data_IF_551439964343
#
_entry.id   IF_551439964343
#
_cell.length_a   1.000
_cell.length_b   1.000
_cell.length_c   1.000
_cell.angle_alpha   90.00
_cell.angle_beta   90.00
_cell.angle_gamma   90.00
#
_symmetry.space_group_name_H-M   'P 1'
#
loop_
_entity.id
_entity.type
_entity.pdbx_description
1 polymer ?
#
# COMPACT_ATOMS: atom_id res chain seq x y z
N UNK A 1 -19.65 8.40 9.59
CA UNK A 1 -18.95 9.19 8.87
C UNK A 1 -17.26 8.80 8.39
N UNK A 2 -17.06 8.98 7.39
CA UNK A 2 -16.23 8.92 6.90
C UNK A 2 -15.12 9.81 6.97
N UNK A 3 -14.39 8.82 7.78
CA UNK A 3 -13.04 9.56 8.23
C UNK A 3 -11.25 8.95 8.02
N UNK A 4 -11.94 7.95 7.06
CA UNK A 4 -10.64 7.22 6.46
C UNK A 4 -10.04 7.46 5.02
N UNK A 5 -8.51 6.97 4.99
CA UNK A 5 -8.10 6.66 3.81
C UNK A 5 -7.66 5.16 3.98
N UNK A 6 -7.84 4.74 2.41
CA UNK A 6 -6.77 3.28 2.21
C UNK A 6 -6.52 3.76 0.76
N UNK A 7 -5.39 3.27 1.45
CA UNK A 7 -4.84 2.04 0.31
C UNK A 7 -4.82 1.16 -0.44
N UNK A 8 -5.25 0.75 -2.04
CA UNK A 8 -5.74 -0.01 -2.95
C UNK A 8 -4.77 -0.15 -3.96
N UNK A 9 -4.24 -1.92 -3.77
CA UNK A 9 -3.55 -1.93 -5.18
C UNK A 9 -3.88 -2.64 -6.08
N UNK A 10 -5.62 -3.31 -5.73
CA UNK A 10 -6.55 -3.64 -6.69
C UNK A 10 -6.56 -5.21 -6.97
N UNK A 11 -5.43 -5.72 -6.32
CA UNK A 11 -4.81 -7.11 -5.50
C UNK A 11 -6.02 -7.54 -4.59
N UNK A 12 -6.41 -8.98 -4.38
CA UNK A 12 -7.56 -9.39 -3.48
C UNK A 12 -8.05 -8.88 -2.15
N UNK A 13 -6.90 -8.57 -1.52
CA UNK A 13 -6.78 -8.67 -0.04
C UNK A 13 -7.04 -7.15 -0.29
N UNK A 14 -6.36 -6.49 -0.44
CA UNK A 14 -6.73 -4.75 -1.08
C UNK A 14 -8.50 -4.57 -0.90
N UNK A 15 -8.98 -5.36 -2.40
CA UNK A 15 -10.44 -5.26 -2.98
C UNK A 15 -10.92 -5.51 -1.33
N UNK A 16 -10.61 -6.64 -0.66
CA UNK A 16 -11.88 -6.99 0.20
C UNK A 16 -11.75 -6.26 1.57
N UNK A 17 -10.40 -5.62 1.63
CA UNK A 17 -10.71 -4.41 2.71
C UNK A 17 -11.00 -3.04 2.49
N UNK A 18 -11.45 -2.83 1.30
CA UNK A 18 -11.76 -1.63 0.35
C UNK A 18 -13.34 -1.86 1.06
N UNK A 19 -13.98 -3.18 0.40
CA UNK A 19 -15.63 -3.27 0.77
C UNK A 19 -16.01 -3.41 2.06
N UNK A 20 -14.89 -4.16 3.08
CA UNK A 20 -14.89 -4.44 4.27
C UNK A 20 -15.01 -2.73 5.05
N UNK A 21 -14.50 -1.88 5.10
CA UNK A 21 -14.54 -0.36 5.41
C UNK A 21 -15.14 0.36 4.71
N UNK A 22 -15.75 -0.02 3.65
CA UNK A 22 -16.33 1.28 2.60
C UNK A 22 -17.08 2.65 3.41
N UNK A 23 -18.07 2.16 4.59
CA UNK A 23 -18.85 3.17 5.12
C UNK A 23 -17.79 4.31 5.50
N UNK A 24 -16.44 3.72 6.01
CA UNK A 24 -15.84 4.56 6.49
C UNK A 24 -14.57 5.20 5.69
N UNK A 25 -14.70 4.72 4.50
CA UNK A 25 -13.22 5.42 3.59
C UNK A 25 -14.27 6.78 2.89
N UNK A 26 -13.31 7.99 3.07
CA UNK A 26 -13.99 9.13 2.40
C UNK A 26 -12.58 8.82 0.93
N UNK A 27 -11.64 8.83 1.31
CA UNK A 27 -10.48 8.71 -0.41
C UNK A 27 -10.07 7.09 -0.37
N UNK A 28 -9.97 6.79 -1.54
CA UNK A 28 -9.12 5.46 -2.17
C UNK A 28 -7.46 6.24 -2.50
N UNK A 29 -6.37 5.43 -2.23
CA UNK A 29 -5.32 5.71 -3.12
C UNK A 29 -4.64 4.33 -3.62
N UNK A 30 -4.28 4.84 -4.79
CA UNK A 30 -3.24 3.66 -5.23
C UNK A 30 -2.43 4.35 -5.72
N UNK A 31 -0.76 3.65 -5.67
CA UNK A 31 0.45 3.55 -6.31
C UNK A 31 0.82 3.11 -7.54
N UNK A 32 1.24 4.02 -7.87
CA UNK A 32 1.83 3.21 -9.17
C UNK A 32 3.00 3.60 -9.14
N UNK A 33 4.22 2.90 -8.80
CA UNK A 33 5.60 2.22 -8.83
C UNK A 33 6.18 1.71 -9.84
N UNK A 34 5.65 1.42 -10.64
CA UNK A 34 6.30 0.55 -12.03
C UNK A 34 6.28 -0.82 -11.90
N UNK A 35 5.26 -1.38 -10.94
CA UNK A 35 5.52 -3.07 -10.40
C UNK A 35 4.37 -3.96 -12.02
N UNK A 36 5.25 -4.86 -12.12
CA UNK A 36 5.12 -5.40 -13.38
C UNK A 36 2.93 -5.72 -13.20
N UNK A 37 2.46 -6.07 -12.19
CA UNK A 37 0.92 -6.02 -12.42
C UNK A 37 0.20 -4.47 -12.45
N UNK A 38 0.81 -3.71 -12.26
CA UNK A 38 0.36 -2.45 -11.89
C UNK A 38 -0.74 -2.19 -13.07
N UNK A 39 -0.48 -2.64 -14.42
CA UNK A 39 -1.77 -2.66 -15.72
C UNK A 39 -2.59 -3.55 -15.42
N UNK A 40 -2.44 -4.66 -14.55
CA UNK A 40 -3.65 -5.12 -14.18
C UNK A 40 -5.01 -5.07 -13.30
N UNK A 41 -4.01 -4.84 -11.89
CA UNK A 41 -4.43 -4.32 -10.83
C UNK A 41 -5.05 -3.24 -10.63
N UNK A 42 -4.61 -1.97 -11.25
CA UNK A 42 -4.84 -0.45 -11.08
C UNK A 42 -6.17 -0.65 -11.79
N UNK A 43 -6.61 -0.67 -12.80
CA UNK A 43 -7.80 -0.91 -12.78
C UNK A 43 -9.09 -1.58 -12.44
N UNK A 44 -8.73 -2.55 -11.77
CA UNK A 44 -9.64 -2.86 -10.85
C UNK A 44 -9.70 -1.90 -9.16
N UNK A 45 -8.54 -1.31 -9.21
CA UNK A 45 -9.04 -0.25 -7.63
C UNK A 45 -9.66 0.23 -8.38
N UNK A 46 -9.52 1.20 -9.68
CA UNK A 46 -10.51 2.23 -9.93
C UNK A 46 -11.84 1.64 -10.33
N UNK A 47 -12.20 0.83 -11.12
CA UNK A 47 -13.84 -0.39 -11.14
C UNK A 47 -14.33 -0.35 -9.89
N UNK A 48 -13.61 -0.58 -8.76
CA UNK A 48 -14.44 -1.32 -7.49
C UNK A 48 -14.30 0.41 -6.48
N UNK A 49 -13.54 0.78 -6.65
CA UNK A 49 -13.63 2.26 -5.96
C UNK A 49 -14.86 3.07 -6.63
N UNK A 50 -15.35 3.08 -8.32
CA UNK A 50 -16.70 3.53 -8.25
C UNK A 50 -17.53 2.81 -8.26
N UNK A 51 -17.72 1.80 -8.64
CA UNK A 51 -19.15 0.96 -8.11
C UNK A 51 -19.26 1.66 -5.91
N UNK A 52 -18.33 1.49 -5.78
CA UNK A 52 -18.94 1.72 -4.37
C UNK A 52 -18.78 3.90 -3.97
N UNK A 53 -18.80 4.40 -4.79
CA UNK A 53 -18.59 5.70 -4.87
C UNK A 53 -18.22 6.36 -4.13
N UNK A 54 -16.27 5.40 -4.18
CA UNK A 54 -15.51 6.20 -3.01
C UNK A 54 -14.59 7.20 -4.31
N UNK A 55 -14.37 8.29 -3.97
CA UNK A 55 -13.24 8.75 -4.85
C UNK A 55 -11.66 8.18 -4.67
N UNK A 56 -11.17 8.21 -5.63
CA UNK A 56 -9.69 7.17 -5.43
C UNK A 56 -8.83 8.19 -6.42
N UNK A 57 -7.67 7.97 -5.84
CA UNK A 57 -6.42 8.98 -6.65
C UNK A 57 -5.24 7.98 -7.23
N UNK A 58 -4.49 8.10 -7.98
CA UNK A 58 -3.41 7.12 -8.29
C UNK A 58 -2.21 8.28 -8.13
N UNK A 59 -1.33 7.72 -7.63
CA UNK A 59 -0.12 8.50 -6.92
C UNK A 59 1.33 8.02 -8.02
N UNK A 60 2.04 8.53 -9.02
CA UNK A 60 2.99 8.10 -9.53
C UNK A 60 4.03 8.42 -8.45
N UNK A 61 4.62 6.89 -8.64
CA UNK A 61 6.01 7.11 -7.94
C UNK A 61 7.23 6.95 -8.72
N UNK A 62 7.70 7.45 -9.69
CA UNK A 62 8.57 7.37 -10.37
C UNK A 62 9.58 6.55 -10.26
N UNK A 63 10.24 7.74 -9.18
CA UNK A 63 11.36 7.27 -8.31
C UNK A 63 11.92 6.16 -7.92
N UNK A 64 10.94 4.91 -8.03
CA UNK A 64 10.90 3.42 -7.19
C UNK A 64 11.27 2.77 -8.37
N UNK A 65 10.71 2.94 -9.22
CA UNK A 65 11.29 2.41 -11.12
C UNK A 65 12.70 2.83 -11.34
N UNK A 66 13.02 3.73 -11.12
CA UNK A 66 14.72 5.00 -11.72
C UNK A 66 15.64 3.94 -10.77
N UNK A 67 15.51 4.17 -9.11
CA UNK A 67 16.15 3.65 -8.38
C UNK A 67 16.25 2.53 -7.42
N UNK A 68 15.15 2.07 -7.60
CA UNK A 68 15.16 0.79 -6.56
C UNK A 68 15.42 -0.43 -7.43
N UNK A 69 15.88 -1.70 -6.75
CA UNK A 69 16.13 -3.08 -7.60
C UNK A 69 14.83 -3.73 -7.15
N UNK A 70 14.43 -4.64 -7.91
CA UNK A 70 13.38 -5.32 -7.55
C UNK A 70 12.70 -6.23 -9.08
N UNK A 71 12.46 -7.19 -9.04
CA UNK A 71 12.09 -8.17 -9.69
C UNK A 71 10.28 -8.02 -9.93
N UNK A 72 9.57 -6.76 -9.49
CA UNK A 72 8.49 -6.71 -9.33
C UNK A 72 8.64 -5.21 -10.14
N UNK A 73 9.31 -4.90 -10.74
CA UNK A 73 9.50 -3.27 -11.14
C UNK A 73 9.72 -3.62 -12.58
N UNK A 74 9.09 -2.86 -13.39
CA UNK A 74 9.45 -2.67 -14.80
C UNK A 74 10.86 -2.93 -15.38
N UNK A 75 11.23 -3.88 -15.88
CA UNK A 75 12.60 -3.41 -17.11
C UNK A 75 13.29 -4.20 -15.86
N UNK A 76 13.00 -4.82 -14.53
CA UNK A 76 13.77 -5.36 -13.37
C UNK A 76 14.33 -6.81 -14.26
N UNK A 77 15.04 -7.66 -13.56
CA UNK A 77 14.57 -9.36 -13.70
C UNK A 77 13.80 -9.97 -13.51
N UNK A 78 13.46 -11.45 -14.08
CA UNK A 78 12.41 -11.18 -14.02
C UNK A 78 12.35 -12.61 -12.55
N UNK A 79 10.76 -12.39 -12.66
CA UNK A 79 10.21 -13.09 -11.07
C UNK A 79 11.05 -14.53 -11.12
N UNK A 80 11.91 -14.55 -9.66
CA UNK A 80 12.22 -15.93 -9.94
C UNK A 80 10.94 -16.83 -10.04
N UNK A 81 11.28 -18.12 -10.55
CA UNK A 81 10.34 -19.53 -10.41
C UNK A 81 10.62 -20.70 -9.80
N UNK A 82 10.03 -21.04 -8.90
CA UNK A 82 10.39 -22.30 -8.45
C UNK A 82 9.83 -22.21 -6.94
N UNK A 83 10.17 -22.92 -6.45
CA UNK A 83 10.11 -22.83 -4.50
C UNK A 83 10.25 -21.60 -4.45
N UNK A 84 9.76 -21.17 -3.31
CA UNK A 84 9.61 -19.80 -2.16
C UNK A 84 10.75 -20.62 -1.31
N UNK A 85 12.31 -20.13 -1.78
CA UNK A 85 12.85 -20.11 -0.96
C UNK A 85 13.46 -18.85 -0.67
N UNK A 86 13.55 -18.59 0.40
CA UNK A 86 14.22 -16.94 1.12
C UNK A 86 14.80 -16.20 0.56
N UNK A 87 16.10 -16.80 -0.61
CA UNK A 87 16.68 -16.13 -1.17
C UNK A 87 16.11 -15.88 -2.45
N UNK A 88 15.51 -16.51 -2.88
CA UNK A 88 14.67 -16.41 -4.52
C UNK A 88 13.98 -15.27 -4.19
N UNK A 89 13.24 -15.41 -3.15
CA UNK A 89 11.86 -14.17 -2.56
C UNK A 89 12.50 -12.95 -1.91
N UNK A 90 13.89 -12.71 -2.04
CA UNK A 90 14.50 -11.75 -1.66
C UNK A 90 14.83 -10.34 -3.05
N UNK A 91 14.44 -11.13 -4.14
CA UNK A 91 15.00 -10.38 -5.16
C UNK A 91 13.38 -9.88 -5.69
N UNK A 92 11.84 -10.03 -5.18
CA UNK A 92 11.04 -9.58 -5.00
C UNK A 92 10.50 -8.49 -4.12
N UNK A 93 11.61 -8.37 -2.82
CA UNK A 93 11.11 -7.41 -1.64
C UNK A 93 11.45 -5.71 -2.90
N UNK A 94 10.63 -4.67 -3.18
CA UNK A 94 10.44 -3.30 -3.13
C UNK A 94 11.00 -3.12 -2.00
N UNK A 95 12.00 -2.42 -1.44
CA UNK A 95 12.35 -1.63 -0.25
C UNK A 95 11.72 -0.54 0.39
N UNK A 96 11.22 -1.10 1.50
CA UNK A 96 10.60 0.21 2.20
C UNK A 96 9.18 0.50 1.41
N UNK A 97 8.48 0.01 0.71
CA UNK A 97 7.39 0.05 -0.24
C UNK A 97 6.28 0.83 0.95
N UNK A 98 5.76 -0.58 1.73
CA UNK A 98 4.79 0.35 2.73
C UNK A 98 5.35 1.05 3.67
N UNK A 99 6.43 1.59 4.20
CA UNK A 99 6.55 2.61 4.83
C UNK A 99 6.79 3.92 3.71
N UNK A 100 7.15 3.80 2.73
CA UNK A 100 6.41 5.10 1.82
C UNK A 100 5.13 5.33 1.96
N UNK A 101 4.49 4.21 1.14
CA UNK A 101 3.32 4.05 1.00
C UNK A 101 2.17 4.82 2.29
N UNK A 102 2.43 4.30 3.16
CA UNK A 102 1.88 4.68 4.53
C UNK A 102 2.42 6.26 5.05
N UNK A 103 3.76 6.59 4.85
CA UNK A 103 3.99 8.10 4.81
C UNK A 103 3.21 9.27 3.91
N UNK A 104 3.31 8.46 2.69
CA UNK A 104 2.18 9.79 1.70
C UNK A 104 0.87 9.38 2.22
N UNK A 105 0.48 8.80 2.07
CA UNK A 105 -1.36 8.16 2.79
C UNK A 105 -1.07 8.96 4.19
N UNK A 106 -0.71 9.24 5.21
CA UNK A 106 -0.53 9.81 6.38
C UNK A 106 -0.49 11.42 5.84
N UNK A 107 0.32 11.79 5.06
CA UNK A 107 0.12 13.10 4.86
C UNK A 107 -0.80 14.09 4.27
N UNK A 108 -1.46 12.79 3.56
CA UNK A 108 -2.63 12.91 2.61
C UNK A 108 -3.45 12.92 3.51
N UNK A 109 -3.78 12.49 4.55
CA UNK A 109 -5.24 11.89 5.45
C UNK A 109 -4.98 13.16 5.96
N UNK A 110 -3.37 13.78 7.36
CA UNK A 110 -4.10 14.82 7.66
C UNK A 110 -4.27 16.11 7.41
N UNK A 111 -3.81 16.47 5.71
CA UNK A 111 -3.99 17.58 4.62
C UNK A 111 -5.57 17.47 4.74
N UNK A 112 -6.44 16.38 4.83
CA UNK A 112 -7.76 16.23 4.69
C UNK A 112 -8.52 16.01 6.15
N UNK A 113 -7.79 16.40 7.68
CA UNK A 113 -8.45 16.46 8.53
C UNK A 113 -9.37 14.55 8.39
N UNK A 114 -9.00 13.84 7.66
CA UNK A 114 -8.62 12.17 8.14
C UNK A 114 -8.17 11.81 9.00
N UNK A 115 -8.43 10.81 9.69
CA UNK A 115 -8.31 9.78 11.09
C UNK A 115 -7.68 8.87 11.20
N UNK A 116 -7.66 7.78 9.37
CA UNK A 116 -7.34 6.61 9.74
C UNK A 116 -6.62 5.92 8.31
N UNK A 117 -5.56 5.69 8.50
CA UNK A 117 -4.92 5.27 7.36
C UNK A 117 -5.59 3.56 7.09
N UNK A 118 -6.06 2.89 6.64
CA UNK A 118 -5.74 1.42 6.20
C UNK A 118 -4.80 1.13 5.37
N UNK A 119 -4.27 -0.46 5.23
CA UNK A 119 -3.42 -0.69 4.48
C UNK A 119 -4.31 -2.21 4.80
N UNK A 120 -3.36 -2.95 3.40
CA UNK A 120 -3.87 -4.96 3.59
C UNK A 120 -2.35 -5.48 3.60
N UNK A 121 -1.91 -5.80 4.48
CA UNK A 121 -0.75 -6.37 4.38
C UNK A 121 -0.19 -7.80 5.22
N UNK A 122 0.23 -8.15 4.53
CA UNK A 122 0.48 -9.71 4.84
C UNK A 122 1.54 -9.82 5.67
N UNK A 123 1.05 -9.82 7.39
CA UNK A 123 1.69 -9.61 8.68
C UNK A 123 1.73 -11.18 8.96
N UNK A 124 3.04 -11.54 8.85
CA UNK A 124 3.47 -13.02 9.25
C UNK A 124 4.50 -12.77 10.18
N UNK A 125 5.01 -13.51 11.02
CA UNK A 125 6.53 -13.76 12.01
C UNK A 125 7.21 -13.70 11.10
N UNK A 126 7.28 -14.43 9.73
CA UNK A 126 8.27 -14.86 9.04
C UNK A 126 8.15 -14.12 7.30
N UNK A 127 7.51 -13.12 7.60
CA UNK A 127 7.25 -12.69 6.27
C UNK A 127 8.99 -12.14 6.09
N UNK A 128 9.31 -12.28 4.40
CA UNK A 128 10.22 -11.56 3.92
C UNK A 128 9.81 -10.57 3.99
N UNK A 129 9.30 -9.52 3.75
CA UNK A 129 8.82 -8.37 3.44
C UNK A 129 8.78 -7.17 5.01
N UNK A 130 9.85 -7.02 5.43
CA UNK A 130 10.27 -6.39 6.66
C UNK A 130 9.38 -5.35 7.03
N UNK A 131 8.54 -4.73 6.07
CA UNK A 131 7.82 -3.28 6.12
C UNK A 131 6.07 -3.87 5.92
N UNK A 132 6.04 -5.47 6.12
CA UNK A 132 4.76 -5.96 6.33
C UNK A 132 4.53 -6.97 8.08
N UNK A 133 5.28 -6.52 8.61
CA UNK A 133 5.73 -7.40 9.80
C UNK A 133 5.13 -6.28 10.86
N UNK A 134 4.50 -7.01 12.24
CA UNK A 134 3.76 -6.52 12.54
C UNK A 134 4.26 -5.61 13.03
N UNK A 135 6.03 -5.45 14.36
CA UNK A 135 6.88 -4.86 14.84
C UNK A 135 6.59 -3.42 13.89
N UNK A 136 6.86 -3.53 12.42
CA UNK A 136 6.91 -2.30 11.52
C UNK A 136 5.07 -1.55 11.27
N UNK A 137 4.42 -2.37 11.46
CA UNK A 137 2.94 -1.93 11.12
C UNK A 137 2.88 -0.52 12.39
N UNK A 138 3.11 -1.32 14.04
CA UNK A 138 3.20 -1.04 15.41
C UNK A 138 4.12 0.02 15.44
N UNK A 139 5.38 0.12 14.66
CA UNK A 139 5.98 0.90 14.92
C UNK A 139 6.14 2.74 13.95
N UNK A 140 5.18 1.80 13.00
CA UNK A 140 4.79 2.80 11.99
C UNK A 140 3.25 3.63 12.65
N UNK A 141 2.15 2.98 13.09
CA UNK A 141 1.53 3.45 13.86
C UNK A 141 1.69 4.79 14.82
N UNK A 142 2.51 4.56 15.39
CA UNK A 142 3.51 5.63 17.00
C UNK A 142 4.01 6.89 15.92
N UNK A 143 4.80 6.20 15.20
CA UNK A 143 5.46 7.62 14.44
C UNK A 143 4.07 8.45 13.67
N UNK A 144 3.45 7.79 12.87
CA UNK A 144 2.50 8.97 12.26
C UNK A 144 1.21 9.49 13.35
N UNK A 145 0.99 8.94 14.30
CA UNK A 145 0.39 9.08 16.08
C UNK A 145 1.44 10.19 16.19
N UNK A 146 2.35 10.47 16.47
CA UNK A 146 3.21 11.26 17.00
C UNK A 146 3.85 12.24 16.24
N UNK A 147 3.90 12.17 14.98
CA UNK A 147 4.36 13.01 13.65
C UNK A 147 2.81 14.26 13.34
N UNK A 148 1.74 13.68 13.41
CA UNK A 148 0.75 14.48 12.87
C UNK A 148 -0.49 15.41 13.96
N UNK A 149 -0.95 16.03 13.65
CA UNK A 149 -2.11 16.90 14.19
C UNK A 149 -2.70 16.47 14.69
N UNK A 150 -3.56 15.92 14.02
CA UNK A 150 -4.54 14.26 13.93
C UNK A 150 -4.15 13.19 14.72
N UNK A 151 -5.47 12.76 15.69
CA UNK A 151 -5.39 11.12 16.17
C UNK A 151 -5.90 10.09 14.99
N UNK A 152 -4.51 9.95 14.25
CA UNK A 152 -4.22 8.94 13.11
C UNK A 152 -3.62 7.52 13.63
N UNK A 153 -4.77 6.73 13.08
CA UNK A 153 -4.11 5.48 13.05
C UNK A 153 -4.01 4.59 11.83
N UNK A 154 -3.19 3.71 11.75
CA UNK A 154 -2.60 2.60 10.48
C UNK A 154 -3.33 1.35 10.77
#
# INVERSE_FOLDING_TARGET
MKDSVIIVSGGLDSITLLYDKAATIALAISFDYGQNHGKKELPYAEYHCQKLGIPHITIPLTFMHQYFKSSLLEGAEAIPEGHYEEENMKSTVVPFRNGIMLAIATGIAESHELKRVYIANHGGEHTIYPDCRPEFIDAMYKATSDGNNVDLRV
#
